data_IF_806109831875
#
_entry.id   IF_806109831875
#
_cell.length_a   1.000
_cell.length_b   1.000
_cell.length_c   1.000
_cell.angle_alpha   90.00
_cell.angle_beta   90.00
_cell.angle_gamma   90.00
#
_symmetry.space_group_name_H-M   'P 1'
#
loop_
_entity.id
_entity.type
_entity.pdbx_description
1 polymer ?
#
# COMPACT_ATOMS: atom_id res chain seq x y z
N UNK A 1 -6.22 2.44 -4.96
CA UNK A 1 -6.85 3.13 -3.45
C UNK A 1 -6.26 4.39 -3.81
N UNK A 2 -6.41 5.80 -3.57
CA UNK A 2 -6.10 6.51 -2.98
C UNK A 2 -5.68 6.70 -1.70
N UNK A 3 -4.58 8.19 -1.15
CA UNK A 3 -4.43 7.96 0.03
C UNK A 3 -5.11 8.02 1.11
N UNK A 4 -6.11 9.02 0.79
CA UNK A 4 -7.20 9.49 1.62
C UNK A 4 -8.03 8.67 1.88
N UNK A 5 -8.30 7.73 1.12
CA UNK A 5 -9.60 6.52 1.12
C UNK A 5 -8.78 5.43 2.21
N UNK A 6 -7.28 5.55 1.48
CA UNK A 6 -6.26 4.18 2.72
C UNK A 6 -6.46 4.46 4.16
N UNK A 7 -6.60 5.81 4.34
CA UNK A 7 -6.63 7.12 5.84
C UNK A 7 -8.05 5.97 6.21
N UNK A 8 -8.68 6.21 5.53
CA UNK A 8 -10.26 6.29 6.15
C UNK A 8 -10.56 4.87 6.17
N UNK A 9 -10.30 4.38 5.07
CA UNK A 9 -10.65 2.48 5.47
C UNK A 9 -9.72 1.81 6.41
N UNK A 10 -8.69 2.57 6.86
CA UNK A 10 -7.81 2.08 8.20
C UNK A 10 -8.40 2.22 9.40
N UNK A 11 -8.83 3.46 9.50
CA UNK A 11 -9.66 4.34 10.71
C UNK A 11 -10.99 3.57 11.17
N UNK A 12 -11.57 2.93 10.13
CA UNK A 12 -12.30 2.23 9.74
C UNK A 12 -12.53 0.60 9.88
N UNK A 13 -10.79 -0.02 10.38
CA UNK A 13 -10.84 -0.93 10.51
C UNK A 13 -11.11 -2.21 9.60
N UNK A 14 -10.89 -1.39 7.87
CA UNK A 14 -11.59 -2.35 6.95
C UNK A 14 -10.47 -2.82 6.20
N UNK A 15 -9.17 -2.54 6.43
CA UNK A 15 -7.57 -2.84 5.69
C UNK A 15 -7.24 -4.11 7.29
N UNK A 16 -7.41 -5.45 6.63
CA UNK A 16 -6.98 -6.26 7.50
C UNK A 16 -5.54 -7.02 7.19
N UNK A 17 -4.59 -6.60 6.31
CA UNK A 17 -3.14 -6.89 6.03
C UNK A 17 -2.80 -5.52 5.00
N UNK A 18 -1.68 -5.23 5.56
CA UNK A 18 -0.72 -4.55 3.87
C UNK A 18 0.24 -5.49 3.82
N UNK A 19 0.35 -5.60 2.62
CA UNK A 19 1.10 -6.19 1.69
C UNK A 19 2.34 -5.24 0.99
N UNK A 20 3.74 -5.15 1.22
CA UNK A 20 4.47 -4.60 0.54
C UNK A 20 5.34 -5.78 -1.04
N UNK A 21 5.65 -5.88 -1.95
CA UNK A 21 5.91 -6.42 -3.37
C UNK A 21 6.42 -5.63 -4.00
N UNK A 22 8.09 -6.07 -4.20
CA UNK A 22 9.02 -5.69 -5.47
C UNK A 22 7.84 -5.59 -6.71
N UNK A 23 7.73 -4.45 -7.33
CA UNK A 23 7.31 -4.15 -8.50
C UNK A 23 7.25 -5.06 -10.02
N UNK A 24 6.37 -5.92 -10.00
CA UNK A 24 6.88 -6.78 -11.33
C UNK A 24 6.95 -5.96 -12.79
N UNK A 25 6.83 -4.25 -12.67
CA UNK A 25 7.37 -4.04 -14.14
C UNK A 25 8.59 -3.22 -13.77
N UNK A 26 8.78 -2.68 -12.66
CA UNK A 26 10.62 -2.23 -12.35
C UNK A 26 10.74 -3.25 -11.29
N UNK A 27 11.96 -4.04 -11.38
CA UNK A 27 12.14 -4.58 -10.33
C UNK A 27 13.31 -3.42 -9.33
N UNK A 28 13.84 -2.29 -9.71
CA UNK A 28 13.99 -1.33 -8.62
C UNK A 28 13.17 -0.85 -7.67
N UNK A 29 11.93 -1.21 -8.05
CA UNK A 29 11.11 -0.37 -7.44
C UNK A 29 10.06 -1.37 -6.27
N UNK A 30 9.12 -0.45 -5.74
CA UNK A 30 8.35 -1.38 -4.38
C UNK A 30 6.93 -0.90 -4.21
N UNK A 31 6.24 -1.37 -4.48
CA UNK A 31 4.56 -1.26 -4.43
C UNK A 31 3.88 -1.73 -3.25
N UNK A 32 2.70 -1.04 -3.12
CA UNK A 32 2.03 -2.03 -1.86
C UNK A 32 0.47 -2.23 -2.36
N UNK A 33 -0.22 -3.16 -1.61
CA UNK A 33 -1.70 -3.79 -1.53
C UNK A 33 -1.78 -3.81 -0.21
N UNK A 34 -3.27 -3.41 -0.30
CA UNK A 34 -4.17 -3.88 1.16
C UNK A 34 -5.54 -4.41 0.68
N UNK A 35 -5.26 -5.70 1.68
CA UNK A 35 -6.23 -6.66 2.04
C UNK A 35 -7.65 -5.87 2.38
N UNK A 36 -8.67 -6.01 1.94
CA UNK A 36 -10.04 -5.83 2.66
C UNK A 36 -10.94 -6.76 3.04
N UNK A 37 -11.73 -7.24 3.31
CA UNK A 37 -12.76 -8.03 3.95
C UNK A 37 -13.42 -8.70 2.58
N UNK A 38 -13.62 -10.15 2.36
CA UNK A 38 -13.89 -10.38 1.21
C UNK A 38 -13.36 -10.73 -0.12
N UNK A 39 -12.06 -10.86 0.81
CA UNK A 39 -11.07 -11.62 -0.42
C UNK A 39 -10.43 -10.32 -1.35
N UNK A 40 -10.85 -9.13 -1.33
CA UNK A 40 -10.55 -7.80 -2.03
C UNK A 40 -9.37 -7.94 -1.61
N UNK A 41 -8.27 -7.30 -2.99
CA UNK A 41 -6.94 -6.30 -2.55
C UNK A 41 -7.20 -5.18 -3.64
N UNK A 42 -6.21 -4.23 -2.73
CA UNK A 42 -6.03 -2.92 -3.95
C UNK A 42 -4.98 -2.19 -3.27
N UNK A 43 -4.88 -1.98 -4.53
CA UNK A 43 -2.98 -1.12 -4.82
C UNK A 43 -3.21 0.22 -4.20
N UNK A 44 -2.17 1.15 -3.93
CA UNK A 44 -2.08 2.40 -3.89
C UNK A 44 -2.30 2.80 -5.13
N UNK A 45 -2.51 3.71 -5.37
CA UNK A 45 -2.66 4.49 -6.40
C UNK A 45 -2.39 6.59 -6.34
N UNK A 46 -2.23 6.61 -6.86
CA UNK A 46 -1.64 8.32 -7.16
C UNK A 46 -2.53 9.10 -7.34
N UNK A 47 -2.72 10.45 -8.12
CA UNK A 47 -3.90 11.08 -8.21
C UNK A 47 -4.17 10.75 -10.02
N UNK A 48 -3.63 10.28 -10.48
CA UNK A 48 -3.36 10.19 -11.87
C UNK A 48 -4.17 8.74 -12.29
N UNK A 49 -4.07 7.63 -10.91
CA UNK A 49 -4.95 6.31 -10.89
C UNK A 49 -3.65 5.22 -11.07
N UNK A 50 -2.82 5.73 -11.61
CA UNK A 50 -1.52 5.03 -11.72
C UNK A 50 -0.88 4.21 -10.18
N UNK A 51 -0.31 3.08 -10.35
CA UNK A 51 0.05 2.39 -9.17
C UNK A 51 1.44 3.01 -8.50
N UNK A 52 1.00 3.18 -7.56
CA UNK A 52 2.09 4.16 -6.85
C UNK A 52 3.20 3.04 -6.25
N UNK A 53 4.41 3.77 -7.13
CA UNK A 53 5.70 2.63 -6.85
C UNK A 53 7.13 3.74 -6.48
N UNK A 54 7.42 2.97 -5.82
CA UNK A 54 8.89 3.77 -4.46
C UNK A 54 9.95 3.17 -4.99
N UNK A 55 11.16 3.91 -4.74
CA UNK A 55 12.39 3.36 -5.35
C UNK A 55 13.27 2.69 -4.13
N UNK A 56 12.98 2.90 -2.97
CA UNK A 56 13.32 2.87 -1.49
C UNK A 56 12.05 2.32 -0.84
N UNK A 57 12.52 1.17 -0.22
CA UNK A 57 12.08 0.30 1.04
C UNK A 57 11.34 1.54 1.85
N UNK A 58 12.45 2.10 2.54
CA UNK A 58 12.18 3.46 3.70
C UNK A 58 11.08 4.12 3.18
N UNK A 59 11.03 5.01 1.43
CA UNK A 59 10.19 6.07 1.37
C UNK A 59 8.83 5.45 1.75
N UNK A 60 8.43 4.41 1.37
CA UNK A 60 7.43 3.50 1.10
C UNK A 60 6.87 3.11 2.40
N UNK A 61 7.92 2.34 3.39
CA UNK A 61 7.38 2.21 5.07
C UNK A 61 7.08 3.74 5.61
N UNK A 62 7.62 5.13 5.20
CA UNK A 62 7.32 6.50 5.67
C UNK A 62 5.98 6.96 4.77
N UNK A 63 5.34 6.46 4.13
CA UNK A 63 4.09 6.45 2.86
C UNK A 63 3.29 6.32 4.17
N UNK A 64 3.53 4.61 3.84
CA UNK A 64 2.48 4.24 5.11
C UNK A 64 2.05 4.04 6.56
N UNK A 65 3.01 4.66 7.23
CA UNK A 65 3.29 5.45 8.53
C UNK A 65 2.12 6.64 8.84
N UNK A 66 2.54 7.83 7.17
CA UNK A 66 1.54 8.80 7.57
C UNK A 66 0.50 8.21 6.75
N UNK A 67 -0.32 7.44 6.26
CA UNK A 67 -1.39 6.65 6.45
C UNK A 67 -1.30 6.14 7.77
N UNK A 68 -1.14 5.83 8.54
CA UNK A 68 -2.02 5.65 9.89
C UNK A 68 -1.68 3.79 9.93
N UNK A 69 -0.53 3.37 9.03
CA UNK A 69 -0.58 1.73 9.12
C UNK A 69 0.23 1.75 9.58
N UNK A 70 0.24 0.58 10.70
CA UNK A 70 1.29 0.29 11.92
C UNK A 70 2.00 -1.20 11.30
N UNK A 71 1.09 -1.79 10.72
CA UNK A 71 2.26 -3.30 10.20
C UNK A 71 1.90 -3.52 8.57
N UNK A 72 3.04 -4.20 7.97
CA UNK A 72 3.15 -4.39 6.72
C UNK A 72 3.70 -5.52 6.62
N UNK A 73 3.61 -6.86 6.02
CA UNK A 73 4.27 -7.41 5.64
C UNK A 73 5.31 -7.54 4.11
N UNK A 74 6.63 -8.00 4.43
CA UNK A 74 7.25 -7.56 3.02
C UNK A 74 7.58 -9.15 2.36
N UNK A 75 6.91 -8.91 1.31
CA UNK A 75 6.76 -10.37 0.29
C UNK A 75 8.33 -10.15 -0.62
N UNK A 76 9.10 -11.24 -0.42
CA UNK A 76 10.22 -11.13 -1.33
C UNK A 76 9.77 -12.24 -2.33
#
# INVERSE_FOLDING_TARGET
>A
MKREHVKARHAEGHISATHVIQNPADLGEWIVFFKKSGGRSYFLVDDQDEVESFPRLDDLIETLRGLGIKFAEVHL
#
